data_IF_837121868178
#
_entry.id   IF_837121868178
#
_cell.length_a   1.000
_cell.length_b   1.000
_cell.length_c   1.000
_cell.angle_alpha   90.00
_cell.angle_beta   90.00
_cell.angle_gamma   90.00
#
_symmetry.space_group_name_H-M   'P 1'
#
loop_
_entity.id
_entity.type
_entity.pdbx_description
1 polymer ?
#
# COMPACT_ATOMS: atom_id res chain seq x y z
N UNK A 1 -10.89 1.58 -18.10
CA UNK A 1 -9.70 2.58 -17.36
C UNK A 1 -9.07 1.61 -16.20
N UNK A 2 -7.90 1.10 -16.15
CA UNK A 2 -7.54 0.66 -15.19
C UNK A 2 -7.15 1.27 -14.27
N UNK A 3 -7.08 1.07 -12.78
CA UNK A 3 -6.01 1.65 -11.67
C UNK A 3 -6.00 1.02 -10.70
N UNK A 4 -4.55 1.54 -9.55
CA UNK A 4 -3.74 0.44 -9.11
C UNK A 4 -4.02 0.73 -7.78
N UNK A 5 -3.43 0.69 -6.31
CA UNK A 5 -3.23 0.94 -5.49
C UNK A 5 -1.27 1.77 -5.74
N UNK A 6 -1.55 3.04 -5.78
CA UNK A 6 -0.08 3.19 -5.35
C UNK A 6 0.80 3.59 -4.65
N UNK A 7 -0.05 4.40 -3.23
CA UNK A 7 0.59 4.72 -1.78
C UNK A 7 -0.84 4.67 -1.07
N UNK A 8 -0.48 4.17 0.00
CA UNK A 8 -1.75 4.06 1.05
C UNK A 8 -0.73 4.99 2.70
N UNK A 9 -1.60 5.53 3.47
CA UNK A 9 -1.17 5.48 4.64
C UNK A 9 -0.83 4.47 5.88
N UNK A 10 -0.17 4.07 6.81
CA UNK A 10 0.17 3.18 7.46
C UNK A 10 -1.47 2.64 8.32
N UNK A 11 -2.36 3.86 8.36
CA UNK A 11 -4.01 3.39 9.01
C UNK A 11 -4.90 3.83 7.63
N UNK A 12 -5.91 2.65 6.92
CA UNK A 12 -6.41 3.04 6.36
C UNK A 12 -8.16 2.55 7.11
N UNK A 13 -9.22 3.43 6.24
CA UNK A 13 -10.39 3.42 7.15
C UNK A 13 -10.76 2.29 6.68
N UNK A 14 -11.82 1.36 7.56
CA UNK A 14 -12.68 0.56 7.18
C UNK A 14 -13.71 0.97 5.74
N UNK A 15 -14.16 2.19 5.87
CA UNK A 15 -15.49 2.88 5.07
C UNK A 15 -14.17 3.19 3.50
N UNK A 16 -13.41 3.14 3.36
CA UNK A 16 -12.79 3.30 1.68
C UNK A 16 -13.19 2.39 0.68
N UNK A 17 -13.37 0.87 1.00
CA UNK A 17 -13.72 0.30 -0.35
C UNK A 17 -15.20 0.64 -0.62
N UNK A 18 -15.73 0.79 0.63
CA UNK A 18 -17.22 0.89 0.40
C UNK A 18 -17.72 1.93 -0.14
N UNK A 19 -16.75 3.57 -0.16
CA UNK A 19 -17.41 4.51 -0.11
C UNK A 19 -16.81 4.58 -2.17
N UNK A 20 -16.07 3.64 -1.93
CA UNK A 20 -15.76 3.66 -3.82
C UNK A 20 -16.54 2.58 -4.56
N UNK A 21 -17.13 2.02 -3.94
CA UNK A 21 -17.93 1.00 -4.25
C UNK A 21 -19.55 1.51 -4.15
N UNK A 22 -19.53 2.67 -3.82
CA UNK A 22 -21.32 3.39 -3.62
C UNK A 22 -21.22 4.62 -4.78
N UNK A 23 -20.39 4.51 -5.56
CA UNK A 23 -19.87 5.86 -6.45
C UNK A 23 -20.83 4.85 -7.94
N UNK A 24 -21.90 4.94 -7.22
CA UNK A 24 -22.56 3.76 -8.78
C UNK A 24 -22.30 4.00 -10.29
N UNK A 25 -21.61 3.18 -10.36
CA UNK A 25 -20.55 3.17 -11.29
C UNK A 25 -20.43 1.39 -11.49
N UNK A 26 -20.33 1.39 -13.60
CA UNK A 26 -19.31 -0.05 -13.77
C UNK A 26 -17.75 -0.28 -12.94
N UNK A 27 -17.69 -1.02 -12.26
CA UNK A 27 -16.64 -0.91 -11.47
C UNK A 27 -16.22 -2.32 -11.31
N UNK A 28 -15.04 -3.09 -11.50
CA UNK A 28 -14.58 -4.14 -11.23
C UNK A 28 -13.51 -4.03 -10.68
N UNK A 29 -13.05 -4.75 -9.17
CA UNK A 29 -12.03 -4.42 -8.02
C UNK A 29 -12.18 -6.01 -8.36
N UNK A 30 -10.13 -5.96 -8.18
CA UNK A 30 -9.72 -7.44 -7.54
C UNK A 30 -8.48 -6.92 -6.73
N UNK A 31 -8.24 -8.13 -5.68
CA UNK A 31 -6.86 -7.83 -5.11
C UNK A 31 -6.29 -9.48 -5.16
N UNK A 32 -5.08 -9.44 -5.49
CA UNK A 32 -4.47 -10.54 -5.56
C UNK A 32 -3.21 -10.45 -4.79
N UNK A 33 -3.56 -11.42 -3.42
CA UNK A 33 -3.22 -11.53 -2.31
C UNK A 33 -1.84 -12.87 -2.33
N UNK A 34 -0.24 -11.98 -1.96
CA UNK A 34 0.50 -13.67 -1.85
C UNK A 34 0.82 -13.60 -0.41
N UNK A 35 0.92 -14.56 0.48
CA UNK A 35 1.89 -14.46 2.19
C UNK A 35 3.01 -14.92 1.51
N UNK A 36 3.85 -13.84 2.75
CA UNK A 36 5.13 -13.91 3.00
C UNK A 36 5.15 -14.88 4.12
N UNK A 37 6.05 -16.34 4.00
CA UNK A 37 6.27 -16.80 5.13
C UNK A 37 7.34 -15.69 6.47
N UNK A 38 6.39 -16.14 7.96
CA UNK A 38 6.70 -15.40 8.73
C UNK A 38 8.48 -15.03 9.10
N UNK A 39 8.88 -16.25 9.25
CA UNK A 39 10.31 -16.00 9.35
C UNK A 39 11.45 -15.16 7.92
N UNK A 40 10.85 -15.52 6.42
CA UNK A 40 11.61 -14.72 5.57
C UNK A 40 11.01 -12.94 6.15
N UNK A 41 9.35 -12.47 6.39
CA UNK A 41 9.29 -11.20 6.21
C UNK A 41 9.92 -10.48 7.49
N UNK A 42 9.94 -11.05 9.10
CA UNK A 42 10.91 -10.84 10.18
C UNK A 42 12.56 -10.61 9.41
N UNK A 43 13.31 -11.42 8.68
CA UNK A 43 14.33 -11.27 8.48
C UNK A 43 14.65 -9.89 7.60
N UNK A 44 13.76 -10.01 6.85
CA UNK A 44 13.97 -8.64 5.59
C UNK A 44 13.13 -7.29 6.44
N UNK A 45 12.22 -7.75 7.40
CA UNK A 45 12.17 -6.42 8.49
C UNK A 45 13.37 -5.73 9.48
N UNK A 46 14.20 -6.57 9.71
CA UNK A 46 15.54 -6.93 10.46
C UNK A 46 16.72 -6.13 9.92
N UNK A 47 16.93 -6.72 8.73
CA UNK A 47 17.70 -6.63 7.36
C UNK A 47 17.48 -4.62 7.00
N UNK A 48 16.45 -4.29 7.03
CA UNK A 48 16.10 -2.76 6.41
C UNK A 48 16.72 -2.26 7.50
N UNK A 49 15.37 -2.53 9.24
CA UNK A 49 15.86 -1.92 10.27
C UNK A 49 17.54 -1.66 10.34
N UNK A 50 18.24 -2.72 10.23
CA UNK A 50 19.84 -2.58 10.26
C UNK A 50 20.03 -1.54 9.48
N UNK A 51 20.24 -1.52 8.15
CA UNK A 51 20.54 -0.81 7.10
C UNK A 51 19.89 0.86 7.16
N UNK A 52 18.69 1.11 8.40
CA UNK A 52 18.76 2.53 8.79
C UNK A 52 19.65 2.71 9.43
N UNK A 53 19.55 2.48 10.59
CA UNK A 53 20.35 2.27 11.95
C UNK A 53 21.99 2.44 11.58
N UNK A 54 22.51 1.56 10.75
CA UNK A 54 23.51 2.17 9.46
C UNK A 54 24.03 3.37 8.72
N UNK A 55 22.61 3.67 8.05
CA UNK A 55 22.67 5.23 7.58
C UNK A 55 22.76 6.20 9.20
N UNK A 56 21.89 5.33 10.14
CA UNK A 56 22.38 6.75 11.35
C UNK A 56 23.27 7.36 11.93
N UNK A 57 24.32 6.14 11.71
CA UNK A 57 25.52 5.85 12.72
C UNK A 57 26.56 6.33 11.53
N UNK A 58 26.55 6.42 10.54
CA UNK A 58 26.96 6.77 9.35
C UNK A 58 27.07 8.74 9.19
N UNK A 59 25.75 8.67 9.20
CA UNK A 59 25.44 9.91 9.52
C UNK A 59 26.12 11.18 10.75
N UNK A 60 26.19 10.33 12.06
CA UNK A 60 26.32 10.96 13.14
C UNK A 60 27.81 10.42 13.20
N UNK A 61 28.75 9.80 12.39
CA UNK A 61 30.48 9.26 12.65
C UNK A 61 30.85 10.88 10.98
N UNK A 62 30.07 11.11 10.67
CA UNK A 62 30.19 12.26 9.64
C UNK A 62 29.90 13.90 10.15
N UNK A 63 28.93 13.49 11.21
CA UNK A 63 28.96 14.83 12.04
C UNK A 63 30.54 14.82 13.09
N UNK A 64 30.43 13.93 13.64
CA UNK A 64 31.63 13.69 14.79
C UNK A 64 32.82 14.11 13.76
N UNK A 65 33.63 13.81 12.65
CA UNK A 65 34.30 13.92 11.98
C UNK A 65 34.42 15.29 11.91
N UNK A 66 33.42 15.99 11.54
CA UNK A 66 33.15 17.40 11.14
C UNK A 66 33.14 18.63 12.80
N UNK A 67 33.46 17.81 13.79
CA UNK A 67 33.72 18.59 15.05
C UNK A 67 32.08 18.71 15.25
N UNK A 68 31.06 18.42 15.02
CA UNK A 68 29.51 18.54 14.94
C UNK A 68 29.00 17.63 16.05
N UNK A 69 29.50 17.81 17.36
CA UNK A 69 28.26 16.71 18.47
C UNK A 69 27.30 17.38 19.07
N UNK A 70 26.84 18.20 18.85
CA UNK A 70 25.75 18.53 19.25
C UNK A 70 24.57 18.26 17.61
N UNK A 71 24.87 17.56 16.98
CA UNK A 71 24.49 16.98 15.72
C UNK A 71 23.08 16.48 15.95
N UNK A 72 21.71 16.79 15.79
CA UNK A 72 20.56 16.12 16.00
C UNK A 72 20.03 15.00 14.83
N UNK A 73 19.97 13.63 14.85
CA UNK A 73 19.77 13.11 14.00
C UNK A 73 18.60 13.75 13.10
N UNK A 74 18.77 13.53 11.21
CA UNK A 74 17.55 13.94 10.70
C UNK A 74 16.48 13.38 11.09
N UNK A 75 15.12 14.11 10.85
CA UNK A 75 13.54 13.62 11.69
C UNK A 75 13.35 12.49 10.79
N UNK A 76 13.38 12.79 9.34
CA UNK A 76 13.24 11.38 8.85
C UNK A 76 13.75 10.40 8.90
N UNK A 77 15.14 10.13 8.85
CA UNK A 77 15.94 9.09 9.44
C UNK A 77 15.08 8.53 10.46
N UNK A 78 14.61 9.45 11.52
CA UNK A 78 14.24 8.91 13.20
C UNK A 78 12.83 8.24 12.68
N UNK A 79 12.05 9.16 11.61
CA UNK A 79 10.73 8.54 11.46
C UNK A 79 10.61 7.17 10.51
N UNK A 80 11.58 7.22 9.62
CA UNK A 80 11.65 5.86 9.21
C UNK A 80 12.50 4.55 9.84
N UNK A 81 13.19 4.50 11.46
CA UNK A 81 13.73 3.70 12.27
C UNK A 81 12.51 3.78 13.21
N UNK A 82 11.39 4.26 13.85
CA UNK A 82 10.67 4.49 14.16
C UNK A 82 9.05 3.19 13.47
N UNK A 83 9.13 3.81 12.31
CA UNK A 83 7.90 2.64 11.42
C UNK A 83 8.60 1.37 11.38
N UNK A 84 9.87 1.44 11.19
CA UNK A 84 10.08 -0.27 10.63
C UNK A 84 10.00 -0.98 11.99
N UNK A 85 10.52 -0.12 13.22
CA UNK A 85 10.13 -0.81 14.12
C UNK A 85 8.92 -1.13 14.85
N UNK A 86 7.84 -0.54 14.65
CA UNK A 86 6.31 -0.89 14.27
C UNK A 86 6.25 -1.66 13.73
N UNK A 87 6.71 -2.08 12.36
CA UNK A 87 6.70 -2.62 11.19
C UNK A 87 7.06 -3.95 11.99
N UNK A 88 7.76 -4.25 12.39
CA UNK A 88 8.89 -5.25 13.15
C UNK A 88 7.95 -6.13 14.29
N UNK A 89 6.90 -5.25 15.16
CA UNK A 89 6.52 -5.02 16.30
C UNK A 89 5.05 -6.25 15.66
N UNK A 90 4.55 -5.74 14.90
CA UNK A 90 3.22 -5.68 14.19
C UNK A 90 3.41 -7.19 13.99
N UNK A 91 4.97 -7.56 13.28
CA UNK A 91 5.21 -8.98 12.57
C UNK A 91 5.35 -10.28 14.08
N UNK A 92 6.09 -9.48 14.68
CA UNK A 92 7.08 -10.13 15.87
C UNK A 92 5.91 -10.71 17.27
N UNK A 93 5.06 -9.49 17.79
CA UNK A 93 3.91 -9.03 18.85
C UNK A 93 2.36 -9.39 18.68
N UNK A 94 2.10 -8.43 17.84
CA UNK A 94 0.92 -8.73 17.34
C UNK A 94 0.11 -9.79 16.02
N UNK A 95 1.09 -11.12 16.18
CA UNK A 95 1.21 -12.06 15.30
C UNK A 95 0.21 -11.43 13.79
N UNK A 96 0.89 -10.01 13.17
CA UNK A 96 0.43 -10.09 11.83
C UNK A 96 1.13 -10.73 10.97
N UNK A 97 0.77 -10.94 9.54
CA UNK A 97 1.63 -11.81 8.82
C UNK A 97 1.74 -10.91 7.66
N UNK A 98 2.54 -10.33 6.90
CA UNK A 98 2.95 -9.45 5.76
C UNK A 98 2.88 -10.33 4.75
N UNK A 99 2.09 -9.39 3.80
CA UNK A 99 1.27 -10.05 2.38
C UNK A 99 1.56 -8.90 1.57
N UNK A 100 2.29 -9.68 -0.08
CA UNK A 100 2.00 -8.95 -0.91
C UNK A 100 0.92 -8.68 -2.00
N UNK A 101 0.32 -7.66 -1.69
CA UNK A 101 -1.20 -7.43 -2.58
C UNK A 101 -1.13 -6.72 -3.54
N UNK A 102 -1.70 -6.86 -4.23
CA UNK A 102 -2.42 -6.10 -5.71
C UNK A 102 -3.63 -5.64 -6.08
N UNK A 103 -4.06 -4.50 -5.74
CA UNK A 103 -5.21 -4.13 -5.42
C UNK A 103 -5.55 -2.91 -7.00
N UNK A 104 -6.23 -3.67 -7.81
CA UNK A 104 -6.71 -3.40 -9.51
C UNK A 104 -8.00 -3.05 -9.44
N UNK A 105 -8.18 -1.80 -10.13
CA UNK A 105 -10.22 -1.94 -10.04
C UNK A 105 -9.54 -1.25 -11.43
N UNK A 106 -11.27 -1.37 -12.74
CA UNK A 106 -11.51 -1.37 -13.51
C UNK A 106 -12.43 -0.99 -13.88
N UNK A 107 -13.04 0.50 -14.15
CA UNK A 107 -13.92 1.69 -14.36
C UNK A 107 -13.99 1.41 -16.04
N UNK A 108 -15.32 1.33 -16.31
CA UNK A 108 -15.71 1.73 -17.91
C UNK A 108 -17.08 2.67 -17.99
N UNK A 109 -17.40 3.30 -19.10
CA UNK A 109 -17.76 3.90 -18.91
C UNK A 109 -18.16 4.05 -21.16
N UNK A 110 -19.37 5.04 -21.32
CA UNK A 110 -19.81 4.79 -22.61
C UNK A 110 -19.16 6.14 -23.54
N UNK A 111 -18.61 7.16 -22.37
CA UNK A 111 -17.81 8.18 -23.75
C UNK A 111 -16.47 8.54 -22.61
N UNK A 112 -15.91 8.85 -23.40
CA UNK A 112 -14.02 9.34 -22.74
C UNK A 112 -14.21 10.05 -21.83
N UNK A 113 -15.35 11.32 -21.97
CA UNK A 113 -15.34 12.72 -20.99
C UNK A 113 -16.20 12.01 -19.75
N UNK A 114 -17.30 11.16 -19.66
CA UNK A 114 -18.07 10.17 -18.25
C UNK A 114 -16.46 9.32 -17.72
N UNK A 115 -15.25 8.88 -18.66
CA UNK A 115 -14.64 8.10 -17.59
C UNK A 115 -13.85 8.74 -17.34
N UNK A 116 -13.42 9.69 -17.51
CA UNK A 116 -12.27 11.16 -16.88
C UNK A 116 -13.05 11.41 -15.57
N UNK A 117 -14.26 12.23 -15.74
CA UNK A 117 -15.12 12.73 -14.93
C UNK A 117 -15.09 11.10 -13.46
N UNK A 118 -15.45 10.37 -14.33
CA UNK A 118 -15.49 9.18 -13.19
C UNK A 118 -14.30 8.82 -12.51
N UNK A 119 -13.13 8.99 -13.37
CA UNK A 119 -12.02 8.39 -12.59
C UNK A 119 -11.44 9.59 -11.51
N UNK A 120 -11.51 10.74 -12.12
CA UNK A 120 -11.44 11.73 -10.58
C UNK A 120 -12.11 11.72 -9.83
N UNK A 121 -13.75 11.58 -9.64
CA UNK A 121 -14.11 11.23 -8.58
C UNK A 121 -13.66 9.69 -7.64
N UNK A 122 -12.99 9.04 -8.66
CA UNK A 122 -12.49 8.02 -7.66
C UNK A 122 -11.39 8.04 -6.88
N UNK A 123 -10.44 8.88 -7.87
CA UNK A 123 -9.19 9.51 -7.55
C UNK A 123 -9.39 9.83 -5.97
N UNK A 124 -10.72 11.04 -5.96
CA UNK A 124 -10.95 11.76 -4.74
C UNK A 124 -11.15 11.49 -3.92
N UNK A 125 -11.91 10.75 -3.64
CA UNK A 125 -12.53 9.71 -2.70
C UNK A 125 -11.48 8.72 -2.20
N UNK A 126 -10.64 8.31 -2.82
CA UNK A 126 -9.60 7.12 -2.64
C UNK A 126 -8.63 8.14 -1.51
N UNK A 127 -8.32 9.77 -2.31
CA UNK A 127 -7.68 10.19 -1.34
C UNK A 127 -8.02 10.64 -0.03
N UNK A 128 -9.45 10.73 0.36
CA UNK A 128 -10.21 11.45 1.52
C UNK A 128 -9.24 10.59 2.61
N UNK A 129 -9.47 8.75 2.44
CA UNK A 129 -8.94 7.49 2.79
C UNK A 129 -7.05 7.77 2.84
N UNK A 130 -6.36 8.53 2.46
CA UNK A 130 -5.21 8.32 2.20
C UNK A 130 -4.79 7.44 1.40
N UNK A 131 -5.98 6.89 0.45
CA UNK A 131 -5.14 6.35 -0.45
C UNK A 131 -5.08 6.87 -1.85
N UNK A 132 -3.67 6.85 -2.75
CA UNK A 132 -3.34 7.03 -4.09
C UNK A 132 -3.53 5.88 -5.03
N UNK A 133 -4.53 6.53 -5.77
CA UNK A 133 -4.49 4.92 -7.03
C UNK A 133 -4.13 5.58 -8.41
N UNK A 134 -3.16 5.15 -9.10
CA UNK A 134 -2.35 5.37 -10.06
C UNK A 134 -3.31 4.97 -11.28
N UNK A 135 -3.35 5.69 -12.52
CA UNK A 135 -3.61 5.17 -13.57
C UNK A 135 -2.63 4.05 -15.02
N UNK A 136 -2.86 2.79 -15.04
CA UNK A 136 -1.51 2.23 -15.53
C UNK A 136 -1.63 2.72 -17.11
N UNK A 137 -0.64 3.68 -17.34
CA UNK A 137 -1.00 4.40 -18.58
C UNK A 137 -0.34 3.13 -20.10
N UNK A 138 -0.08 2.57 -19.41
CA UNK A 138 0.76 1.52 -20.85
C UNK A 138 0.39 0.21 -20.38
N UNK A 139 -0.39 -0.23 -19.44
CA UNK A 139 -0.73 -1.64 -19.13
C UNK A 139 -2.30 -1.66 -18.89
N UNK A 140 -3.27 -1.34 -19.86
CA UNK A 140 -4.70 -1.02 -19.43
C UNK A 140 -4.94 -2.36 -20.03
N UNK A 141 -4.53 -3.27 -20.66
CA UNK A 141 -4.97 -4.76 -21.43
C UNK A 141 -4.65 -5.65 -20.03
N UNK A 142 -3.40 -6.02 -19.59
CA UNK A 142 -3.11 -5.90 -18.69
C UNK A 142 -3.65 -6.28 -17.16
N UNK A 143 -4.04 -4.93 -17.29
CA UNK A 143 -5.04 -4.47 -15.92
C UNK A 143 -6.15 -5.36 -15.57
N UNK A 144 -6.94 -5.17 -17.06
CA UNK A 144 -8.33 -5.71 -17.18
C UNK A 144 -8.05 -7.48 -16.86
N UNK A 145 -7.43 -8.07 -17.45
CA UNK A 145 -6.84 -9.31 -17.72
C UNK A 145 -6.85 -10.02 -15.76
N UNK A 146 -6.18 -8.80 -15.51
CA UNK A 146 -5.66 -8.53 -14.11
C UNK A 146 -7.56 -9.08 -12.98
N UNK A 147 -7.75 -7.76 -13.34
CA UNK A 147 -9.45 -8.16 -12.58
C UNK A 147 -10.52 -9.16 -13.13
N UNK A 148 -10.39 -10.24 -14.16
CA UNK A 148 -11.24 -10.90 -14.60
C UNK A 148 -11.34 -12.02 -13.66
N UNK A 149 -12.30 -12.60 -13.97
CA UNK A 149 -12.99 -14.09 -12.31
C UNK A 149 -12.14 -15.05 -13.12
N UNK A 150 -10.80 -15.04 -13.90
CA UNK A 150 -10.18 -16.57 -14.40
C UNK A 150 -9.19 -16.45 -13.65
N UNK A 151 -8.41 -15.17 -12.56
CA UNK A 151 -7.76 -15.29 -11.45
C UNK A 151 -6.01 -15.03 -12.19
N UNK A 152 -6.18 -14.66 -13.36
CA UNK A 152 -4.57 -14.40 -13.82
C UNK A 152 -4.18 -13.14 -13.39
N UNK A 153 -3.12 -12.95 -12.84
CA UNK A 153 -2.57 -11.57 -12.60
C UNK A 153 -1.29 -11.20 -13.46
N UNK A 154 -1.70 -10.56 -14.40
CA UNK A 154 -0.75 -9.87 -15.87
C UNK A 154 0.39 -8.45 -14.84
N UNK A 155 0.05 -7.68 -13.65
CA UNK A 155 1.01 -6.72 -13.51
C UNK A 155 1.38 -7.02 -11.98
N UNK A 156 2.51 -6.64 -11.85
CA UNK A 156 3.25 -6.45 -10.98
C UNK A 156 3.47 -5.16 -10.28
N UNK A 157 2.30 -4.48 -9.63
CA UNK A 157 1.89 -3.77 -9.20
C UNK A 157 2.20 -3.41 -7.23
N UNK A 158 2.81 -4.51 -6.69
CA UNK A 158 2.91 -5.23 -5.50
C UNK A 158 3.28 -4.34 -4.86
N UNK A 159 1.98 -4.48 -3.40
CA UNK A 159 2.18 -3.08 -1.77
C UNK A 159 2.54 -4.37 -0.84
N UNK A 160 3.07 -3.81 0.38
CA UNK A 160 3.56 -4.73 1.07
C UNK A 160 2.41 -4.45 2.33
N UNK A 161 1.85 -5.27 2.52
CA UNK A 161 0.51 -4.89 3.09
C UNK A 161 0.75 -5.80 4.52
N UNK A 162 0.42 -5.44 6.26
CA UNK A 162 -0.03 -6.37 7.05
C UNK A 162 -1.54 -6.74 7.03
N UNK A 163 -1.81 -7.67 7.37
CA UNK A 163 -2.96 -8.54 7.64
C UNK A 163 -4.26 -7.47 7.43
N UNK A 164 -3.65 -6.87 9.08
CA UNK A 164 -4.68 -5.62 9.64
C UNK A 164 -4.93 -4.23 8.15
N UNK A 165 -4.08 -3.92 7.56
CA UNK A 165 -4.18 -3.13 6.48
C UNK A 165 -4.69 -3.55 5.51
N UNK A 166 -4.81 -5.16 4.95
CA UNK A 166 -5.61 -5.53 4.16
C UNK A 166 -6.69 -6.16 4.28
N UNK A 167 -7.33 -6.24 5.55
CA UNK A 167 -8.84 -6.56 5.67
C UNK A 167 -9.14 -5.09 5.35
N UNK A 168 -9.18 -3.96 5.50
CA UNK A 168 -9.79 -3.00 5.36
C UNK A 168 -10.43 -3.06 3.85
N UNK A 169 -9.15 -3.48 2.97
CA UNK A 169 -9.69 -3.58 1.35
C UNK A 169 -11.15 -4.81 1.26
N UNK A 170 -11.47 -5.51 2.20
CA UNK A 170 -12.32 -6.57 1.91
C UNK A 170 -13.51 -5.93 1.70
N UNK A 171 -14.39 -5.97 1.05
CA UNK A 171 -15.49 -4.93 0.44
C UNK A 171 -16.80 -5.21 1.14
N UNK A 172 -16.93 -6.47 1.78
CA UNK A 172 -18.23 -7.02 2.58
C UNK A 172 -17.47 -7.45 3.89
N UNK A 173 -17.86 -7.05 5.37
CA UNK A 173 -17.70 -7.58 6.49
C UNK A 173 -18.94 -8.28 6.58
N UNK A 174 -18.51 -9.54 6.71
CA UNK A 174 -19.87 -10.31 7.87
C UNK A 174 -20.07 -9.90 9.00
N UNK A 175 -21.20 -9.02 9.61
CA UNK A 175 -21.07 -8.76 10.71
C UNK A 175 -22.11 -10.13 11.37
N UNK A 176 -21.27 -10.94 12.16
CA UNK A 176 -21.93 -12.23 12.63
C UNK A 176 -23.23 -11.69 13.25
N UNK A 177 -24.08 -12.51 13.50
CA UNK A 177 -25.60 -12.42 14.06
C UNK A 177 -25.17 -12.71 15.08
#
# INVERSE_FOLDING_TARGET
>A
RVLFLREYASYIKDSMVAELTDLNRNLMMSIDVVPVPTDEAVREAENRLLGVETNITNWQRRQNSNNNFSATVPYDMEQQKKEMKEFLDDLTTRDQRMMFAVITFVHTADSKEQLDNDTEALLTTARKHLCQFGVLKFQQVDGLNTVMPFGVRKIDTFRTLTTESLAVFIPFRVQDI
#
